data_IF_424933863808
#
_entry.id   IF_424933863808
#
_cell.length_a   1.000
_cell.length_b   1.000
_cell.length_c   1.000
_cell.angle_alpha   90.00
_cell.angle_beta   90.00
_cell.angle_gamma   90.00
#
_symmetry.space_group_name_H-M   'P 1'
#
loop_
_entity.id
_entity.type
_entity.pdbx_description
1 polymer ?
#
# COMPACT_ATOMS: atom_id res chain seq x y z
N UNK A 1 -17.93 1.07 4.31
CA UNK A 1 -17.65 2.04 3.66
C UNK A 1 -15.94 1.58 2.93
N UNK A 2 -15.81 1.52 2.12
CA UNK A 2 -14.90 0.59 2.07
C UNK A 2 -13.50 0.66 1.41
N UNK A 3 -12.24 0.73 1.63
CA UNK A 3 -11.19 0.76 1.03
C UNK A 3 -10.82 0.36 -0.10
N UNK A 4 -10.87 0.89 -1.26
CA UNK A 4 -10.15 0.07 -2.37
C UNK A 4 -8.63 0.48 -2.94
N UNK A 5 -8.07 -0.77 -3.50
CA UNK A 5 -6.67 -0.79 -3.72
C UNK A 5 -6.44 -0.73 -5.38
N UNK A 6 -6.45 0.05 -6.28
CA UNK A 6 -6.31 0.30 -7.82
C UNK A 6 -5.07 0.65 -8.42
N UNK A 7 -5.02 -0.51 -9.30
CA UNK A 7 -3.73 -0.54 -10.29
C UNK A 7 -3.85 0.23 -11.04
N UNK A 8 -2.84 1.51 -10.99
CA UNK A 8 -2.53 2.26 -12.33
C UNK A 8 -1.76 1.49 -13.43
N UNK A 9 -2.47 1.45 -14.16
CA UNK A 9 -1.42 1.12 -15.82
C UNK A 9 -0.44 2.17 -15.51
N UNK A 10 0.23 2.19 -16.65
CA UNK A 10 1.63 3.10 -16.78
C UNK A 10 1.43 3.52 -17.83
N UNK A 11 1.55 4.74 -17.43
CA UNK A 11 0.81 5.91 -18.83
C UNK A 11 2.02 6.19 -19.32
N UNK A 12 2.53 5.62 -20.73
CA UNK A 12 3.61 5.77 -21.49
C UNK A 12 3.67 7.69 -22.55
N UNK A 13 4.27 8.38 -21.44
CA UNK A 13 4.57 9.68 -22.08
C UNK A 13 6.25 10.08 -22.06
N UNK A 14 6.32 10.84 -22.96
CA UNK A 14 7.91 10.49 -23.35
C UNK A 14 8.77 11.56 -22.63
N UNK A 15 7.86 12.37 -21.32
CA UNK A 15 9.01 13.67 -21.18
C UNK A 15 8.15 13.62 -19.57
N UNK A 16 7.43 12.85 -18.83
CA UNK A 16 6.55 12.86 -17.57
C UNK A 16 6.88 11.24 -16.94
N UNK A 17 7.39 10.72 -15.85
CA UNK A 17 7.39 9.80 -15.54
C UNK A 17 7.23 9.70 -14.15
N UNK A 18 5.84 9.29 -13.97
CA UNK A 18 5.26 9.17 -13.34
C UNK A 18 6.13 8.04 -11.94
N UNK A 19 6.49 7.50 -12.40
CA UNK A 19 7.20 6.27 -11.76
C UNK A 19 8.69 6.84 -10.99
N UNK A 20 8.70 6.43 -10.01
CA UNK A 20 9.68 7.01 -9.33
C UNK A 20 11.31 6.63 -9.83
N UNK A 21 12.29 6.80 -10.40
CA UNK A 21 13.53 6.54 -10.78
C UNK A 21 13.67 5.46 -9.52
N UNK A 22 14.09 4.22 -9.50
CA UNK A 22 14.51 3.68 -8.81
C UNK A 22 16.01 3.92 -8.38
N UNK A 23 16.98 4.17 -7.40
CA UNK A 23 17.56 4.70 -6.62
C UNK A 23 18.71 3.54 -7.04
N UNK A 24 20.41 4.11 -7.00
CA UNK A 24 21.23 3.11 -7.39
C UNK A 24 21.51 2.75 -6.16
N UNK A 25 21.52 1.20 -5.93
CA UNK A 25 21.93 0.63 -4.77
C UNK A 25 20.64 0.04 -3.98
N UNK A 26 19.28 0.16 -4.65
CA UNK A 26 17.98 -0.48 -3.80
C UNK A 26 18.01 -1.84 -4.97
N UNK A 27 18.37 -3.18 -4.23
CA UNK A 27 18.48 -4.67 -5.14
C UNK A 27 16.71 -4.80 -5.21
N UNK A 28 15.95 -4.83 -6.00
CA UNK A 28 14.63 -4.95 -6.61
C UNK A 28 14.63 -6.01 -7.25
N UNK A 29 15.64 -7.00 -7.79
CA UNK A 29 15.80 -8.08 -8.35
C UNK A 29 15.48 -9.32 -8.07
N UNK A 30 14.52 -9.42 -6.59
CA UNK A 30 14.27 -10.57 -5.83
C UNK A 30 12.54 -10.57 -5.63
N UNK A 31 11.74 -9.61 -6.33
CA UNK A 31 9.81 -9.84 -6.16
C UNK A 31 9.50 -8.41 -5.25
N UNK A 32 8.41 -9.04 -4.89
CA UNK A 32 7.81 -7.71 -4.52
C UNK A 32 8.46 -6.68 -3.63
N UNK A 33 8.73 -5.08 -3.32
CA UNK A 33 9.10 -4.44 -2.65
C UNK A 33 8.25 -3.93 -1.38
N UNK A 34 7.04 -4.05 -1.12
CA UNK A 34 6.07 -4.48 -0.28
C UNK A 34 5.01 -5.48 -0.10
N UNK A 35 4.63 -6.17 1.07
CA UNK A 35 3.99 -7.52 1.18
C UNK A 35 3.26 -6.80 2.63
N UNK A 36 1.89 -7.27 2.58
CA UNK A 36 1.14 -7.13 3.35
C UNK A 36 -0.03 -8.37 3.28
N UNK A 37 0.19 -8.88 4.34
CA UNK A 37 -0.99 -10.31 4.94
C UNK A 37 -1.59 -10.46 6.12
N UNK A 38 -3.07 -10.07 5.59
CA UNK A 38 -4.14 -10.25 6.72
C UNK A 38 -4.19 -9.14 7.86
N UNK A 39 -3.58 -8.16 7.28
CA UNK A 39 -3.57 -6.98 8.36
C UNK A 39 -4.62 -6.49 8.51
N UNK A 40 -5.09 -6.67 9.98
CA UNK A 40 -6.11 -6.16 10.78
C UNK A 40 -5.57 -5.02 11.42
N UNK A 41 -6.54 -4.29 11.73
CA UNK A 41 -6.59 -2.79 12.58
C UNK A 41 -7.68 -2.59 13.49
N UNK A 42 -8.03 -2.38 14.72
CA UNK A 42 -9.24 -1.76 15.18
C UNK A 42 -8.45 -0.88 16.39
N UNK A 43 -9.70 0.50 16.11
CA UNK A 43 -9.56 1.34 17.17
C UNK A 43 -11.28 1.27 17.64
N UNK A 44 -11.03 1.47 19.39
CA UNK A 44 -12.29 1.23 20.32
C UNK A 44 -13.28 0.64 19.68
N UNK A 45 -13.24 -0.61 19.21
CA UNK A 45 -13.57 -1.82 18.57
C UNK A 45 -14.28 -1.21 17.28
N UNK A 46 -13.89 -0.78 16.22
CA UNK A 46 -13.94 0.02 14.81
C UNK A 46 -12.51 -0.97 14.29
N UNK A 47 -12.86 -1.67 13.42
CA UNK A 47 -12.03 -2.26 12.33
C UNK A 47 -11.63 -1.09 11.20
N UNK A 48 -10.60 -0.38 11.55
CA UNK A 48 -10.36 0.13 10.41
C UNK A 48 -9.63 -0.54 9.24
N UNK A 49 -8.87 -1.74 9.69
CA UNK A 49 -8.41 -2.67 8.59
C UNK A 49 -9.05 -4.00 8.65
N UNK A 50 -9.54 -4.53 8.00
CA UNK A 50 -10.24 -5.60 8.40
C UNK A 50 -9.72 -6.84 7.18
N UNK A 51 -8.08 -7.76 7.42
CA UNK A 51 -7.41 -8.73 6.76
C UNK A 51 -7.25 -8.30 5.21
N UNK A 52 -6.17 -6.97 5.53
CA UNK A 52 -5.89 -6.61 3.62
C UNK A 52 -4.70 -7.17 3.17
N UNK A 53 -4.50 -7.76 2.78
CA UNK A 53 -3.67 -8.23 1.85
C UNK A 53 -3.09 -7.47 0.53
N UNK A 54 -1.84 -7.08 0.57
CA UNK A 54 -1.83 -6.38 -0.79
C UNK A 54 -0.13 -6.87 -1.25
N UNK A 55 0.47 -6.18 -2.02
CA UNK A 55 1.48 -6.89 -2.82
C UNK A 55 2.04 -5.73 -3.53
N UNK A 56 3.09 -5.13 -4.14
CA UNK A 56 3.29 -4.06 -4.44
C UNK A 56 5.10 -4.55 -5.25
N UNK A 57 4.81 -4.37 -6.46
CA UNK A 57 6.06 -4.93 -6.90
C UNK A 57 7.05 -3.58 -7.58
N UNK A 58 8.36 -3.89 -7.44
CA UNK A 58 9.10 -2.83 -7.33
C UNK A 58 8.73 -1.59 -9.24
N UNK A 59 8.27 -0.38 -8.93
CA UNK A 59 8.36 0.61 -9.92
C UNK A 59 6.33 0.42 -10.16
N UNK A 60 6.37 -0.21 -9.70
CA UNK A 60 4.26 -0.64 -9.60
C UNK A 60 3.45 0.82 -8.86
N UNK A 61 2.92 1.52 -9.62
CA UNK A 61 1.75 2.24 -8.95
C UNK A 61 0.61 1.80 -8.68
N UNK A 62 0.17 2.12 -7.41
CA UNK A 62 -0.98 1.68 -6.54
C UNK A 62 -1.94 3.01 -5.99
N UNK A 63 -2.62 2.74 -6.48
CA UNK A 63 -3.88 4.06 -6.12
C UNK A 63 -4.35 3.33 -4.92
N UNK A 64 -4.81 4.20 -3.39
CA UNK A 64 -5.14 3.61 -2.36
C UNK A 64 -6.73 4.77 -2.24
N UNK A 65 -7.91 4.04 -2.37
CA UNK A 65 -9.08 5.16 -2.90
C UNK A 65 -10.43 4.58 -1.70
N UNK A 66 -11.13 5.70 -1.27
CA UNK A 66 -12.27 5.35 -0.47
C UNK A 66 -12.45 6.43 0.08
N UNK A 67 -13.48 6.40 0.79
CA UNK A 67 -14.23 7.10 1.35
C UNK A 67 -13.85 8.00 2.89
N UNK A 68 -13.93 8.60 3.62
CA UNK A 68 -13.77 8.84 4.88
C UNK A 68 -13.70 8.14 6.24
N UNK A 69 -12.46 7.93 6.47
CA UNK A 69 -13.06 6.73 7.55
C UNK A 69 -12.53 5.34 7.27
N UNK A 70 -12.29 5.26 5.70
CA UNK A 70 -12.17 3.80 4.97
C UNK A 70 -11.00 2.87 5.88
N UNK A 71 -10.08 3.99 6.66
CA UNK A 71 -8.78 3.47 6.59
C UNK A 71 -7.37 3.41 5.65
N UNK A 72 -7.71 4.45 5.16
CA UNK A 72 -6.40 4.70 4.20
C UNK A 72 -5.36 5.18 4.96
N UNK A 73 -5.54 6.43 5.85
CA UNK A 73 -4.42 6.42 6.58
C UNK A 73 -3.81 5.57 7.56
N UNK A 74 -4.77 4.78 8.07
CA UNK A 74 -4.62 3.80 8.85
C UNK A 74 -3.35 2.81 8.22
N UNK A 75 -3.77 2.41 7.07
CA UNK A 75 -2.86 1.69 5.79
C UNK A 75 -1.67 2.40 5.52
N UNK A 76 -1.46 3.55 6.01
CA UNK A 76 0.05 4.16 5.18
C UNK A 76 0.53 4.04 6.46
N UNK A 77 -0.24 4.36 8.02
CA UNK A 77 0.82 4.53 9.08
C UNK A 77 1.20 2.87 9.62
N UNK A 78 0.45 1.67 9.13
CA UNK A 78 0.94 0.23 9.11
C UNK A 78 2.46 0.22 8.69
N UNK A 79 1.96 0.49 6.95
CA UNK A 79 3.04 0.34 6.15
C UNK A 79 4.66 1.18 6.57
N UNK A 80 4.48 2.53 6.92
CA UNK A 80 5.16 3.19 7.61
C UNK A 80 5.82 3.05 9.09
N UNK A 81 5.30 1.84 9.74
CA UNK A 81 5.75 0.86 10.61
C UNK A 81 5.13 2.25 12.38
N UNK A 82 4.62 3.11 12.02
CA UNK A 82 3.87 3.86 13.34
C UNK A 82 2.94 3.24 13.65
N UNK A 83 2.06 2.68 13.05
CA UNK A 83 1.05 1.61 13.77
C UNK A 83 1.65 0.24 13.19
N UNK A 84 1.58 -0.59 14.83
CA UNK A 84 1.76 -2.02 14.27
C UNK A 84 0.54 -2.80 14.28
N UNK A 85 -0.07 -3.22 13.53
CA UNK A 85 -1.39 -3.94 13.55
C UNK A 85 -1.30 -5.02 14.72
N UNK A 86 -2.90 -5.18 14.54
CA UNK A 86 -3.37 -6.14 15.65
C UNK A 86 -2.74 -7.77 15.43
N UNK A 87 -3.08 -8.19 13.78
CA UNK A 87 -3.13 -9.29 13.17
C UNK A 87 -2.60 -8.81 12.17
N UNK A 88 -1.84 -10.18 11.30
CA UNK A 88 -1.03 -10.18 10.32
C UNK A 88 0.15 -9.79 9.91
N UNK A 89 1.16 -9.76 8.89
CA UNK A 89 2.64 -9.22 8.84
C UNK A 89 2.73 -8.53 7.72
#
# INVERSE_FOLDING_TARGET
MNLVVAEEQPYEDSDTTFYRILQPGLDVTHGPILYLDDISVSFDGFKALDKLTLTIDAGELRCVIGPNGAGKTTMMDVITGKTRPDSGT
#
